data_IF_483072175591
#
_entry.id   IF_483072175591
#
_cell.length_a   1.000
_cell.length_b   1.000
_cell.length_c   1.000
_cell.angle_alpha   90.00
_cell.angle_beta   90.00
_cell.angle_gamma   90.00
#
_symmetry.space_group_name_H-M   'P 1'
#
loop_
_entity.id
_entity.type
_entity.pdbx_description
1 polymer ?
#
# COMPACT_ATOMS: atom_id res chain seq x y z
N UNK A 1 -43.71 23.42 -47.85
CA UNK A 1 -44.35 23.47 -46.50
C UNK A 1 -45.09 22.22 -46.40
N UNK A 2 -44.37 21.83 -44.94
CA UNK A 2 -45.18 20.44 -44.26
C UNK A 2 -44.93 20.82 -43.14
N UNK A 3 -45.75 20.44 -42.22
CA UNK A 3 -46.14 21.09 -41.01
C UNK A 3 -45.90 19.33 -40.06
N UNK A 4 -45.30 19.53 -38.72
CA UNK A 4 -45.63 19.13 -37.91
C UNK A 4 -44.49 19.75 -36.38
N UNK A 5 -45.23 19.98 -35.66
CA UNK A 5 -45.33 20.49 -33.86
C UNK A 5 -45.83 18.80 -33.52
N UNK A 6 -45.35 18.13 -32.47
CA UNK A 6 -44.65 18.17 -31.09
C UNK A 6 -44.30 17.04 -30.57
N UNK A 7 -43.44 16.63 -29.61
CA UNK A 7 -43.61 16.76 -28.23
C UNK A 7 -42.05 16.12 -27.70
N UNK A 8 -41.78 17.06 -26.80
CA UNK A 8 -40.74 16.99 -26.07
C UNK A 8 -40.76 15.80 -24.64
N UNK A 9 -40.51 14.65 -25.08
CA UNK A 9 -40.17 14.09 -23.80
C UNK A 9 -38.49 14.35 -22.79
N UNK A 10 -38.33 15.14 -22.22
CA UNK A 10 -37.51 15.15 -21.09
C UNK A 10 -37.60 13.92 -21.05
N UNK A 11 -36.51 13.37 -20.84
CA UNK A 11 -36.02 12.47 -19.66
C UNK A 11 -34.91 12.91 -18.90
N UNK A 12 -35.45 13.62 -17.47
CA UNK A 12 -33.90 13.94 -16.77
C UNK A 12 -33.71 13.30 -16.04
N UNK A 13 -32.02 12.68 -16.49
CA UNK A 13 -31.03 11.61 -16.01
C UNK A 13 -30.58 12.50 -15.23
N UNK A 14 -30.62 12.88 -14.14
CA UNK A 14 -29.99 13.76 -13.21
C UNK A 14 -28.91 12.71 -12.08
N UNK A 15 -27.68 12.37 -12.53
CA UNK A 15 -26.58 12.83 -11.82
C UNK A 15 -26.15 11.60 -10.85
N UNK A 16 -25.00 11.14 -10.29
CA UNK A 16 -23.21 11.74 -10.83
C UNK A 16 -22.77 10.28 -10.51
N UNK A 17 -21.50 10.19 -11.45
CA UNK A 17 -19.87 9.75 -10.38
C UNK A 17 -18.82 10.14 -11.63
N UNK A 18 -18.58 11.15 -11.32
CA UNK A 18 -17.11 11.95 -11.84
C UNK A 18 -15.81 10.90 -11.21
N UNK A 19 -15.32 10.18 -11.95
CA UNK A 19 -13.40 10.03 -11.85
C UNK A 19 -13.68 8.46 -11.30
N UNK A 20 -12.66 8.22 -11.90
CA UNK A 20 -11.13 8.06 -12.99
C UNK A 20 -11.26 6.50 -13.64
N UNK A 21 -11.21 6.42 -15.05
CA UNK A 21 -10.89 5.69 -15.52
C UNK A 21 -8.95 5.61 -15.31
N UNK A 22 -8.28 5.11 -14.03
CA UNK A 22 -7.10 5.01 -14.32
C UNK A 22 -6.69 4.33 -15.22
N UNK A 23 -6.33 5.05 -16.69
CA UNK A 23 -5.58 4.47 -17.78
C UNK A 23 -4.15 4.71 -16.74
N UNK A 24 -2.92 3.76 -16.87
CA UNK A 24 -1.89 3.19 -15.97
C UNK A 24 -0.96 4.70 -16.81
N UNK A 25 -0.72 5.52 -16.56
CA UNK A 25 0.38 6.95 -17.26
C UNK A 25 1.00 6.09 -16.26
N UNK A 26 2.19 5.40 -16.83
CA UNK A 26 3.70 5.13 -15.99
C UNK A 26 4.44 6.81 -16.50
N UNK A 27 4.19 7.93 -15.35
CA UNK A 27 4.86 8.67 -15.00
C UNK A 27 6.38 8.55 -14.24
N UNK A 28 7.44 8.22 -15.14
CA UNK A 28 8.09 8.10 -14.91
C UNK A 28 8.71 9.96 -13.71
N UNK A 29 9.28 9.83 -12.88
CA UNK A 29 9.62 10.25 -12.18
C UNK A 29 8.36 11.33 -11.06
N UNK A 30 7.74 10.49 -10.73
CA UNK A 30 6.95 10.80 -9.17
C UNK A 30 6.30 9.59 -8.87
N UNK A 31 6.99 9.31 -7.66
CA UNK A 31 6.37 7.82 -7.29
C UNK A 31 5.85 7.97 -5.73
N UNK A 32 4.34 9.16 -6.05
CA UNK A 32 3.71 9.85 -5.04
C UNK A 32 3.24 8.28 -4.00
N UNK A 33 3.75 8.22 -3.14
CA UNK A 33 3.75 7.19 -2.11
C UNK A 33 1.97 8.21 -1.22
N UNK A 34 1.00 8.60 -1.23
CA UNK A 34 -0.28 8.71 -1.20
C UNK A 34 -1.28 7.92 -0.90
N UNK A 35 -1.88 7.65 0.61
CA UNK A 35 -3.19 6.98 0.41
C UNK A 35 -4.24 7.39 1.60
N UNK A 36 -5.01 6.71 2.05
CA UNK A 36 -5.60 7.01 3.07
C UNK A 36 -5.48 6.01 4.80
N UNK A 37 -3.97 5.42 4.86
CA UNK A 37 -4.22 5.01 5.71
C UNK A 37 -4.54 3.43 5.19
N UNK A 38 -4.50 2.86 4.14
CA UNK A 38 -5.00 1.64 3.95
C UNK A 38 -3.79 0.63 4.31
N UNK A 39 -3.82 -0.63 4.50
CA UNK A 39 -2.61 -1.67 4.75
C UNK A 39 -3.19 -3.22 3.73
N UNK A 40 -3.07 -2.72 2.92
CA UNK A 40 -3.74 -4.21 1.81
C UNK A 40 -3.04 -5.36 2.37
N UNK A 41 -3.20 -6.51 2.43
CA UNK A 41 -3.08 -7.55 2.75
C UNK A 41 -2.88 -8.34 1.19
N UNK A 42 -1.94 -9.00 0.76
CA UNK A 42 -1.71 -9.39 -0.41
C UNK A 42 -1.28 -10.71 -0.25
N UNK A 43 -1.69 -12.04 -1.04
CA UNK A 43 -1.11 -13.00 -1.26
C UNK A 43 0.66 -13.29 -2.06
N UNK A 44 0.86 -14.11 -1.60
CA UNK A 44 2.48 -14.22 -1.91
C UNK A 44 2.81 -14.09 -3.21
N UNK A 45 1.89 -14.56 -4.40
CA UNK A 45 2.09 -14.46 -5.49
C UNK A 45 1.59 -12.50 -5.97
N UNK A 46 0.87 -12.55 -5.58
CA UNK A 46 0.51 -10.98 -5.65
C UNK A 46 1.80 -10.10 -5.02
N UNK A 47 2.21 -10.07 -4.29
CA UNK A 47 3.72 -9.61 -3.40
C UNK A 47 4.32 -9.30 -4.95
N UNK A 48 5.07 -10.83 -5.59
CA UNK A 48 5.42 -11.19 -6.13
C UNK A 48 5.40 -10.82 -7.42
N UNK A 49 4.13 -10.41 -7.86
CA UNK A 49 4.24 -9.91 -9.04
C UNK A 49 4.79 -8.19 -8.38
N UNK A 50 3.72 -7.66 -7.46
CA UNK A 50 3.86 -6.36 -7.42
C UNK A 50 5.56 -5.74 -7.12
N UNK A 51 6.46 -6.22 -6.47
CA UNK A 51 7.72 -6.50 -6.49
C UNK A 51 8.37 -6.34 -7.80
N UNK A 52 8.12 -7.15 -8.64
CA UNK A 52 8.40 -7.29 -10.20
C UNK A 52 8.17 -6.42 -11.00
N UNK A 53 7.00 -5.58 -10.71
CA UNK A 53 6.01 -5.08 -11.75
C UNK A 53 6.57 -2.93 -11.34
N UNK A 54 6.36 -2.74 -9.98
CA UNK A 54 6.44 -1.38 -9.39
C UNK A 54 7.38 -1.87 -8.20
N UNK A 55 7.20 -2.43 -7.14
CA UNK A 55 8.19 -3.10 -6.33
C UNK A 55 8.41 -1.25 -5.57
N UNK A 56 7.63 -0.20 -5.62
CA UNK A 56 7.82 0.81 -4.86
C UNK A 56 6.23 1.10 -3.78
N UNK A 57 7.10 1.61 -2.40
CA UNK A 57 5.91 1.84 -1.26
C UNK A 57 6.72 1.33 -0.31
N UNK A 58 5.89 1.23 1.00
CA UNK A 58 5.40 0.78 2.12
C UNK A 58 5.10 -0.73 1.96
N UNK A 59 5.95 -1.52 3.03
CA UNK A 59 5.51 -2.98 2.90
C UNK A 59 5.93 -3.60 3.73
N UNK A 60 4.81 -3.78 5.10
CA UNK A 60 4.85 -4.73 6.04
C UNK A 60 5.28 -6.18 5.79
N UNK A 61 6.30 -6.95 6.12
CA UNK A 61 6.43 -8.44 6.60
C UNK A 61 5.72 -8.88 7.96
N UNK A 62 4.59 -9.67 7.88
CA UNK A 62 4.18 -9.75 9.01
C UNK A 62 5.19 -11.48 9.05
N UNK A 63 5.11 -12.47 10.61
CA UNK A 63 5.32 -13.58 10.42
C UNK A 63 5.18 -14.06 11.75
N UNK A 64 4.89 -13.24 12.68
CA UNK A 64 4.30 -13.51 14.64
C UNK A 64 2.92 -13.21 14.54
N UNK A 65 2.51 -14.14 13.86
CA UNK A 65 1.37 -14.69 14.36
C UNK A 65 0.08 -14.21 15.55
N UNK A 66 0.70 -13.92 16.61
CA UNK A 66 0.29 -13.58 17.86
C UNK A 66 -0.04 -12.16 18.10
N UNK A 67 0.73 -11.72 17.76
CA UNK A 67 1.39 -10.33 17.47
C UNK A 67 1.12 -9.59 16.23
N UNK A 68 0.69 -9.79 14.81
CA UNK A 68 0.34 -9.56 13.80
C UNK A 68 -0.92 -8.52 13.73
N UNK A 69 -2.19 -8.68 14.37
CA UNK A 69 -2.79 -7.60 14.44
C UNK A 69 -2.74 -6.73 15.42
N UNK A 70 -1.60 -6.52 16.36
CA UNK A 70 -1.56 -5.23 16.83
C UNK A 70 -0.38 -4.56 16.29
N UNK A 71 0.65 -5.02 15.53
CA UNK A 71 1.36 -4.75 14.51
C UNK A 71 0.99 -3.97 13.44
N UNK A 72 -0.48 -4.37 13.03
CA UNK A 72 -1.21 -4.22 11.73
C UNK A 72 -1.76 -2.82 12.34
N UNK A 73 -2.82 -2.87 13.41
CA UNK A 73 -2.97 -2.15 13.95
C UNK A 73 -1.99 -0.85 13.80
N UNK A 74 -1.28 -0.85 14.59
CA UNK A 74 -0.49 0.49 14.64
C UNK A 74 0.33 0.93 13.47
N UNK A 75 0.72 0.48 12.48
CA UNK A 75 1.00 0.65 11.00
C UNK A 75 -0.07 0.92 10.22
N UNK A 76 -1.05 0.54 10.27
CA UNK A 76 -2.36 1.27 9.86
C UNK A 76 -2.69 3.10 10.26
N UNK A 77 -2.22 2.79 12.04
CA UNK A 77 -3.06 4.39 12.17
C UNK A 77 -1.05 5.29 12.11
N UNK A 78 -0.64 4.61 11.96
CA UNK A 78 0.85 5.93 11.75
C UNK A 78 0.70 5.98 9.89
N UNK A 79 0.32 5.01 9.30
CA UNK A 79 0.20 5.06 7.61
C UNK A 79 -0.87 6.11 7.20
N UNK A 80 -2.57 5.80 8.39
CA UNK A 80 -3.70 7.20 8.48
C UNK A 80 -3.18 8.37 8.73
N UNK A 81 -1.91 8.99 9.43
CA UNK A 81 -1.38 9.89 10.06
C UNK A 81 -0.74 10.73 8.93
N UNK A 82 -0.28 10.12 8.20
CA UNK A 82 1.13 10.50 6.92
C UNK A 82 0.59 10.31 6.02
N UNK A 83 -0.78 10.08 5.97
CA UNK A 83 -1.54 9.73 4.28
C UNK A 83 -1.40 9.19 3.49
N UNK A 84 -0.54 8.05 3.63
CA UNK A 84 -0.10 6.90 2.76
C UNK A 84 -0.85 5.47 3.00
N UNK A 85 -0.51 5.02 2.28
CA UNK A 85 -1.03 3.34 1.79
C UNK A 85 0.08 2.65 1.97
N UNK A 86 0.00 1.17 2.25
CA UNK A 86 1.22 0.01 2.36
C UNK A 86 0.23 -1.07 1.83
N UNK A 87 1.21 -1.94 1.41
CA UNK A 87 1.38 -3.67 1.52
C UNK A 87 1.60 -3.89 2.33
N UNK A 88 0.98 -5.98 2.39
CA UNK A 88 1.24 -6.62 3.76
C UNK A 88 1.91 -7.70 2.89
N UNK A 89 2.52 -8.74 3.95
CA UNK A 89 2.57 -9.98 3.04
C UNK A 89 2.47 -11.06 4.70
N UNK A 90 1.35 -11.67 4.35
CA UNK A 90 1.97 -12.62 5.92
C UNK A 90 2.22 -13.53 5.80
N UNK A 91 3.18 -14.32 6.42
CA UNK A 91 4.08 -15.46 6.53
C UNK A 91 3.04 -16.79 7.02
N UNK A 92 1.91 -16.48 7.37
CA UNK A 92 0.96 -17.58 7.96
C UNK A 92 0.19 -17.36 6.61
N UNK A 93 -0.22 -16.62 5.72
CA UNK A 93 -1.51 -16.47 4.67
C UNK A 93 -1.24 -18.27 4.15
N UNK A 94 -2.75 -18.74 3.62
CA UNK A 94 -2.77 -20.10 3.19
C UNK A 94 -1.98 -20.05 2.10
N UNK A 95 -1.70 -19.23 1.44
CA UNK A 95 -0.68 -19.56 -0.09
C UNK A 95 0.84 -19.42 0.16
N UNK A 96 1.10 -19.22 1.10
CA UNK A 96 2.55 -19.08 1.51
C UNK A 96 2.90 -20.18 1.78
N UNK A 97 3.94 -20.31 0.79
CA UNK A 97 4.95 -21.54 0.92
C UNK A 97 5.75 -21.80 1.87
N UNK A 98 5.73 -22.95 2.73
CA UNK A 98 6.93 -22.46 4.02
C UNK A 98 7.71 -22.98 4.00
N UNK A 99 8.17 -23.84 3.24
CA UNK A 99 9.51 -23.90 1.89
C UNK A 99 10.55 -23.22 1.55
N UNK A 100 9.92 -21.96 1.53
CA UNK A 100 10.65 -20.49 1.09
C UNK A 100 10.50 -19.55 1.63
N UNK A 101 11.63 -18.89 1.64
CA UNK A 101 11.42 -17.19 2.43
C UNK A 101 10.91 -16.37 1.78
N UNK A 102 10.89 -14.78 2.25
CA UNK A 102 10.55 -14.38 1.76
C UNK A 102 11.04 -13.51 0.43
N UNK A 103 11.98 -14.10 0.24
CA UNK A 103 13.19 -13.49 -1.13
C UNK A 103 12.27 -14.12 -2.14
N UNK A 104 12.02 -15.52 -1.86
CA UNK A 104 11.07 -15.84 -3.06
C UNK A 104 9.93 -15.12 -4.06
N UNK A 105 9.12 -14.11 -2.86
CA UNK A 105 8.55 -13.18 -3.19
C UNK A 105 9.10 -11.74 -3.72
N UNK A 106 10.37 -12.05 -3.56
CA UNK A 106 10.93 -10.50 -3.74
C UNK A 106 10.88 -9.39 -2.98
N UNK A 107 10.61 -9.74 -1.24
CA UNK A 107 10.73 -9.24 -0.12
C UNK A 107 12.60 -9.54 0.06
N UNK A 108 13.61 -8.72 0.47
CA UNK A 108 15.28 -8.69 1.23
C UNK A 108 14.95 -8.45 2.88
N UNK A 109 13.71 -7.71 3.07
CA UNK A 109 13.56 -7.69 4.32
C UNK A 109 13.35 -8.42 5.65
N UNK A 110 13.73 -8.44 6.71
CA UNK A 110 13.14 -9.36 7.84
C UNK A 110 11.76 -9.69 8.39
N UNK A 111 11.60 -10.52 8.90
CA UNK A 111 10.10 -10.52 9.45
C UNK A 111 9.74 -9.57 10.49
N UNK A 112 8.97 -9.27 10.25
CA UNK A 112 8.15 -8.41 11.72
C UNK A 112 8.48 -7.18 11.62
N UNK A 113 8.74 -6.78 10.26
CA UNK A 113 8.99 -5.25 9.74
C UNK A 113 8.34 -4.50 9.25
N UNK A 114 8.16 -3.32 9.07
CA UNK A 114 7.78 -2.20 7.70
C UNK A 114 8.73 -2.03 6.96
N UNK A 115 8.73 -1.94 5.85
CA UNK A 115 9.84 -1.72 5.15
C UNK A 115 9.54 -0.86 4.13
N UNK A 116 10.42 0.10 3.51
CA UNK A 116 10.08 1.06 2.30
C UNK A 116 10.88 0.71 1.22
N UNK A 117 10.19 0.43 0.15
CA UNK A 117 11.13 -0.22 -1.39
C UNK A 117 10.70 0.92 -2.24
N UNK A 118 12.11 0.92 -2.99
CA UNK A 118 11.73 1.85 -4.28
C UNK A 118 12.11 0.92 -5.43
N UNK A 119 11.83 0.86 -6.09
CA UNK A 119 11.86 0.19 -7.32
C UNK A 119 12.01 -1.02 -7.44
N UNK A 120 11.78 -1.83 -6.71
CA UNK A 120 11.78 -3.45 -5.62
C UNK A 120 13.02 -3.46 -4.94
N UNK A 121 14.05 -2.29 -4.80
CA UNK A 121 15.16 -2.71 -4.09
C UNK A 121 14.86 -1.82 -2.29
N UNK A 122 14.79 -2.62 -1.01
CA UNK A 122 14.62 -2.28 -0.14
C UNK A 122 15.90 -1.10 0.10
N UNK A 123 15.40 0.24 0.86
CA UNK A 123 16.03 0.92 1.19
C UNK A 123 16.57 1.12 2.85
N UNK A 124 15.05 1.00 3.59
CA UNK A 124 15.31 1.39 4.99
C UNK A 124 13.81 0.30 5.06
N UNK A 125 13.83 -0.55 6.78
CA UNK A 125 12.97 -0.75 7.58
C UNK A 125 13.13 -1.10 8.60
N UNK A 126 12.29 -0.93 9.84
CA UNK A 126 11.78 -0.23 10.80
C UNK A 126 11.19 -2.28 11.47
N UNK A 127 12.11 -2.25 12.71
CA UNK A 127 11.68 -3.60 13.21
C UNK A 127 11.16 -3.53 14.52
N UNK A 128 9.66 -3.99 14.34
CA UNK A 128 8.44 -3.93 15.45
C UNK A 128 8.21 -4.75 16.48
N UNK A 129 9.11 -5.44 16.87
CA UNK A 129 9.22 -6.17 17.82
C UNK A 129 10.48 -5.32 18.69
N UNK A 130 10.91 -4.82 18.26
CA UNK A 130 12.50 -3.95 18.92
C UNK A 130 12.09 -2.89 19.85
N UNK A 131 10.79 -2.58 20.02
CA UNK A 131 9.63 -1.03 20.25
C UNK A 131 8.29 -1.55 21.42
N UNK A 132 8.88 -0.69 22.69
CA UNK A 132 7.73 -0.77 23.45
C UNK A 132 6.70 -0.47 22.71
N UNK A 133 5.01 -1.33 23.04
CA UNK A 133 3.86 -0.86 22.54
C UNK A 133 3.78 0.92 22.40
N UNK A 134 3.91 1.16 23.59
CA UNK A 134 3.33 3.06 23.62
C UNK A 134 4.45 3.50 23.41
N UNK A 135 5.14 2.89 22.37
CA UNK A 135 6.61 4.19 21.55
C UNK A 135 6.08 3.56 19.78
N UNK A 136 5.58 2.57 19.90
CA UNK A 136 5.83 2.01 18.04
C UNK A 136 4.87 2.99 17.27
N UNK A 137 3.85 3.46 17.64
CA UNK A 137 3.04 4.37 16.96
C UNK A 137 3.91 5.45 16.15
N UNK A 138 4.62 6.02 17.68
CA UNK A 138 5.76 7.51 17.04
C UNK A 138 6.21 7.04 16.32
N UNK A 139 7.14 5.98 16.37
CA UNK A 139 8.32 5.30 15.74
C UNK A 139 7.82 5.11 14.11
N UNK A 140 7.01 4.22 14.01
CA UNK A 140 6.17 4.79 12.74
C UNK A 140 6.51 5.64 11.85
N UNK A 141 5.69 6.77 12.54
CA UNK A 141 5.00 7.84 11.83
C UNK A 141 6.78 8.67 11.63
N UNK A 142 7.29 8.57 12.44
CA UNK A 142 8.33 9.15 12.28
C UNK A 142 9.37 8.40 11.08
N UNK A 143 9.52 7.26 10.99
CA UNK A 143 9.63 5.81 9.77
C UNK A 143 9.05 6.59 8.61
N UNK A 144 8.17 6.65 8.77
CA UNK A 144 6.89 6.87 7.31
C UNK A 144 7.28 8.19 6.72
N UNK A 145 7.16 9.17 7.38
CA UNK A 145 7.41 10.81 7.48
C UNK A 145 9.09 10.80 6.15
N UNK A 146 10.28 10.36 7.53
CA UNK A 146 11.14 10.25 6.97
C UNK A 146 11.41 9.71 5.66
N UNK A 147 10.58 8.75 5.44
CA UNK A 147 11.03 7.92 4.01
C UNK A 147 10.11 8.45 2.99
N UNK A 148 9.43 9.14 3.40
CA UNK A 148 8.51 10.06 2.41
C UNK A 148 9.69 10.88 1.49
N UNK A 149 10.17 11.86 2.46
CA UNK A 149 10.94 12.99 2.12
C UNK A 149 11.94 12.16 1.60
N UNK A 150 12.73 11.34 1.80
CA UNK A 150 13.91 10.85 1.36
C UNK A 150 13.96 9.71 0.25
N UNK A 151 12.72 9.25 -0.35
CA UNK A 151 12.43 8.34 -1.20
C UNK A 151 11.79 8.48 -2.47
N UNK A 152 10.33 9.40 -1.85
CA UNK A 152 9.47 9.76 -2.19
C UNK A 152 9.11 11.25 -2.75
N UNK A 153 9.60 12.03 -2.15
CA UNK A 153 9.77 13.39 -2.64
C UNK A 153 10.72 14.09 -3.52
N UNK A 154 10.47 14.13 -5.05
CA UNK A 154 11.31 15.40 -5.79
C UNK A 154 11.26 16.15 -5.48
#
# INVERSE_FOLDING_TARGET
>A
MKNKKWLLSAVAGIVVALGIGTAFVSSYNSSEVKGNGELEELSPLQMKKFMKEDGTGFIMFSFNKENRDLYMNDVKRAMQQENVEGKELDGHHPKFDGSKSQNDYGLDQHADTLAVYKDGELKQQIELYEYDPSKLETELSHFIETSKEMYFEE
#
